data_IF_587477204173
#
_entry.id   IF_587477204173
#
_cell.length_a   1.000
_cell.length_b   1.000
_cell.length_c   1.000
_cell.angle_alpha   90.00
_cell.angle_beta   90.00
_cell.angle_gamma   90.00
#
_symmetry.space_group_name_H-M   'P 1'
#
loop_
_entity.id
_entity.type
_entity.pdbx_description
1 polymer ?
#
# COMPACT_ATOMS: atom_id res chain seq x y z
N UNK A 1 40.85 3.33 -52.62
CA UNK A 1 41.58 3.01 -51.88
C UNK A 1 41.40 3.73 -50.27
N UNK A 2 39.96 4.01 -49.74
CA UNK A 2 39.07 3.03 -48.57
C UNK A 2 39.17 4.19 -47.60
N UNK A 3 38.18 5.12 -47.21
CA UNK A 3 37.96 5.50 -46.21
C UNK A 3 36.05 5.57 -46.30
N UNK A 4 35.86 3.88 -46.52
CA UNK A 4 34.60 3.59 -46.43
C UNK A 4 34.82 3.33 -44.81
N UNK A 5 34.49 3.63 -43.94
CA UNK A 5 33.97 3.88 -42.31
C UNK A 5 33.50 4.72 -42.17
N UNK A 6 31.92 5.33 -42.75
CA UNK A 6 31.12 5.26 -41.89
C UNK A 6 30.07 3.90 -41.42
N UNK A 7 29.78 4.19 -40.70
CA UNK A 7 28.69 3.49 -39.98
C UNK A 7 29.20 2.18 -39.23
N UNK A 8 30.34 2.60 -38.03
CA UNK A 8 30.43 1.67 -37.05
C UNK A 8 29.16 1.81 -36.44
N UNK A 9 27.84 1.05 -36.69
CA UNK A 9 26.93 0.77 -35.98
C UNK A 9 26.44 1.35 -34.67
N UNK A 10 25.92 2.60 -34.59
CA UNK A 10 24.83 2.63 -33.10
C UNK A 10 24.10 1.30 -33.05
N UNK A 11 24.16 -0.24 -32.15
CA UNK A 11 23.24 -1.00 -31.77
C UNK A 11 22.41 -0.41 -31.37
N UNK A 12 21.33 -0.51 -31.36
CA UNK A 12 20.01 -0.38 -30.43
C UNK A 12 20.75 -1.45 -29.05
N UNK A 13 21.35 -0.17 -28.21
CA UNK A 13 21.45 -0.49 -26.95
C UNK A 13 21.15 -1.74 -26.14
N UNK A 14 21.70 -2.88 -26.86
CA UNK A 14 21.57 -4.09 -26.04
C UNK A 14 21.45 -4.02 -24.61
N UNK A 15 20.62 -4.29 -23.42
CA UNK A 15 21.04 -3.95 -22.38
C UNK A 15 22.06 -5.13 -22.09
N UNK A 16 23.41 -4.48 -21.52
CA UNK A 16 24.39 -5.54 -21.40
C UNK A 16 23.83 -6.23 -19.64
N UNK A 17 23.97 -7.36 -19.93
CA UNK A 17 23.18 -8.67 -18.56
C UNK A 17 24.25 -7.61 -17.58
N UNK A 18 23.59 -6.75 -16.64
CA UNK A 18 24.01 -6.17 -15.66
C UNK A 18 24.73 -7.40 -14.80
N UNK A 19 26.13 -6.60 -14.53
CA UNK A 19 26.89 -7.70 -13.28
C UNK A 19 26.13 -7.80 -12.61
N UNK A 20 26.07 -9.31 -11.44
CA UNK A 20 25.27 -9.94 -11.16
C UNK A 20 25.27 -8.98 -9.25
N UNK A 21 24.84 -7.06 -9.59
CA UNK A 21 24.74 -6.81 -8.55
C UNK A 21 23.40 -7.22 -8.01
N UNK A 22 23.82 -7.79 -6.18
CA UNK A 22 22.69 -7.95 -5.95
C UNK A 22 21.47 -6.83 -5.21
N UNK A 23 21.55 -5.93 -5.57
CA UNK A 23 20.77 -4.53 -5.50
C UNK A 23 19.80 -5.00 -6.74
N UNK A 24 19.92 -5.15 -8.05
CA UNK A 24 19.49 -5.60 -8.93
C UNK A 24 17.94 -6.54 -8.41
N UNK A 25 16.20 -5.63 -8.25
CA UNK A 25 15.69 -6.67 -7.58
C UNK A 25 15.35 -7.47 -9.35
N UNK A 26 15.67 -7.96 -10.46
CA UNK A 26 15.79 -8.83 -11.63
C UNK A 26 16.44 -10.37 -11.18
N UNK A 27 17.56 -10.21 -10.50
CA UNK A 27 18.03 -11.20 -9.98
C UNK A 27 18.10 -11.33 -8.56
N UNK A 28 17.28 -10.92 -7.90
CA UNK A 28 16.22 -11.71 -6.70
C UNK A 28 15.90 -13.62 -6.65
N UNK A 29 16.00 -13.96 -5.41
CA UNK A 29 15.19 -15.63 -5.98
C UNK A 29 13.33 -15.24 -5.69
N UNK A 30 12.92 -16.20 -6.32
CA UNK A 30 11.46 -15.95 -6.69
C UNK A 30 11.27 -15.68 -5.49
N UNK A 31 11.02 -16.03 -3.98
CA UNK A 31 10.67 -15.77 -2.98
C UNK A 31 10.69 -14.23 -2.04
N UNK A 32 11.83 -14.04 -2.34
CA UNK A 32 11.78 -12.78 -2.01
C UNK A 32 11.46 -11.75 -2.70
N UNK A 33 10.73 -11.61 -3.98
CA UNK A 33 10.30 -11.13 -4.95
C UNK A 33 8.96 -10.90 -4.49
N UNK A 34 8.11 -12.44 -4.40
CA UNK A 34 6.87 -12.60 -4.03
C UNK A 34 6.62 -12.31 -2.30
N UNK A 35 7.78 -12.07 -1.06
CA UNK A 35 7.75 -11.42 -0.15
C UNK A 35 7.37 -9.99 -0.20
N UNK A 36 7.96 -9.30 -1.37
CA UNK A 36 7.84 -7.72 -1.19
C UNK A 36 6.91 -7.66 -2.07
N UNK A 37 6.40 -8.69 -3.05
CA UNK A 37 5.18 -8.04 -3.54
C UNK A 37 3.97 -8.23 -2.70
N UNK A 38 3.99 -8.77 -1.96
CA UNK A 38 3.16 -8.65 -0.95
C UNK A 38 2.62 -7.94 -0.17
N UNK A 39 4.01 -7.82 0.86
CA UNK A 39 4.19 -6.27 1.69
C UNK A 39 3.68 -5.16 0.92
N UNK A 40 3.79 -5.40 -0.38
CA UNK A 40 2.77 -3.88 -1.34
C UNK A 40 1.51 -4.06 -1.57
N UNK A 41 0.96 -5.14 -1.72
CA UNK A 41 -0.49 -5.66 -1.86
C UNK A 41 -1.40 -5.10 -0.34
N UNK A 42 -0.56 -5.55 0.91
CA UNK A 42 -1.77 -5.35 1.70
C UNK A 42 -2.46 -4.35 1.82
N UNK A 43 -2.22 -3.16 2.10
CA UNK A 43 -2.90 -1.75 1.70
C UNK A 43 -4.19 -1.87 1.22
N UNK A 44 -4.20 -2.18 -0.58
CA UNK A 44 -5.37 -2.40 -1.32
C UNK A 44 -6.63 -3.53 -0.72
N UNK A 45 -6.05 -4.81 0.14
CA UNK A 45 -6.90 -5.60 0.47
C UNK A 45 -7.89 -5.30 1.32
N UNK A 46 -7.41 -4.40 2.29
CA UNK A 46 -8.11 -3.88 3.03
C UNK A 46 -9.09 -2.61 3.04
N UNK A 47 -9.06 -2.18 2.09
CA UNK A 47 -10.42 -1.41 1.44
C UNK A 47 -11.69 -2.43 0.98
N UNK A 48 -11.35 -3.32 0.42
CA UNK A 48 -12.09 -4.33 0.27
C UNK A 48 -13.24 -5.12 1.14
N UNK A 49 -12.97 -5.10 2.00
CA UNK A 49 -13.77 -5.52 3.70
C UNK A 49 -14.60 -4.92 3.86
N UNK A 50 -14.65 -3.49 4.17
CA UNK A 50 -15.54 -2.29 4.63
C UNK A 50 -16.55 -2.06 4.01
N UNK A 51 -17.03 -2.47 2.66
CA UNK A 51 -18.38 -2.69 2.47
C UNK A 51 -19.47 -3.53 2.96
N UNK A 52 -18.92 -4.69 2.32
CA UNK A 52 -19.39 -6.13 3.50
C UNK A 52 -19.40 -6.31 4.33
N UNK A 53 -18.62 -5.72 5.01
CA UNK A 53 -18.83 -5.53 6.48
C UNK A 53 -19.51 -4.92 7.26
N UNK A 54 -20.23 -3.62 6.87
CA UNK A 54 -21.28 -2.83 7.15
C UNK A 54 -22.57 -3.90 8.09
N UNK A 55 -23.14 -4.61 7.51
CA UNK A 55 -24.30 -5.50 8.09
C UNK A 55 -23.87 -6.61 9.43
N UNK A 56 -22.65 -6.76 9.46
CA UNK A 56 -22.19 -7.63 10.78
C UNK A 56 -22.01 -6.26 11.70
N UNK A 57 -21.28 -5.05 11.17
CA UNK A 57 -20.92 -4.18 12.42
C UNK A 57 -22.63 -4.20 12.95
N UNK A 58 -23.33 -3.71 12.25
CA UNK A 58 -24.78 -3.43 12.59
C UNK A 58 -25.58 -4.47 13.81
N UNK A 59 -25.01 -5.64 13.46
CA UNK A 59 -25.47 -6.81 14.36
C UNK A 59 -24.69 -6.92 15.57
N UNK A 60 -23.16 -6.65 15.75
CA UNK A 60 -21.94 -7.13 16.58
C UNK A 60 -22.41 -5.33 17.45
N UNK A 61 -22.63 -4.33 16.84
CA UNK A 61 -22.99 -3.11 18.15
C UNK A 61 -24.25 -2.85 18.08
N UNK A 62 -25.11 -3.92 17.80
CA UNK A 62 -26.69 -3.27 18.01
C UNK A 62 -27.15 -1.82 17.55
N UNK A 63 -26.45 -1.36 16.55
CA UNK A 63 -26.51 -0.11 15.94
C UNK A 63 -26.83 -0.15 14.71
N UNK A 64 -28.22 -0.07 14.42
CA UNK A 64 -28.99 0.35 13.35
C UNK A 64 -29.12 1.46 12.50
N UNK A 65 -28.49 2.38 13.52
CA UNK A 65 -29.14 3.79 12.72
C UNK A 65 -28.55 4.26 11.35
N UNK A 66 -28.54 4.39 10.43
CA UNK A 66 -27.96 4.57 9.24
C UNK A 66 -26.78 5.69 8.99
N UNK A 67 -27.00 6.35 10.24
CA UNK A 67 -26.09 7.74 10.13
C UNK A 67 -24.61 7.38 10.50
N UNK A 68 -25.19 6.35 11.68
CA UNK A 68 -24.00 5.74 12.53
C UNK A 68 -22.98 4.83 11.32
N UNK A 69 -23.54 4.48 10.84
CA UNK A 69 -23.15 3.05 9.52
C UNK A 69 -22.58 3.61 9.25
N UNK A 70 -23.07 4.77 7.86
CA UNK A 70 -22.50 5.78 6.85
C UNK A 70 -21.14 6.45 7.67
N UNK A 71 -21.20 6.37 8.85
CA UNK A 71 -19.98 7.59 9.29
C UNK A 71 -19.06 6.77 9.62
N UNK A 72 -18.96 5.19 9.81
CA UNK A 72 -17.62 4.30 9.49
C UNK A 72 -17.32 4.12 8.08
N UNK A 73 -18.46 4.01 7.32
CA UNK A 73 -17.41 4.24 5.74
C UNK A 73 -16.84 5.28 5.62
N UNK A 74 -17.72 6.52 6.22
CA UNK A 74 -17.38 7.81 5.58
C UNK A 74 -15.37 8.05 6.39
N UNK A 75 -15.87 8.02 7.34
CA UNK A 75 -14.68 7.84 7.73
C UNK A 75 -13.40 7.22 7.44
N UNK A 76 -13.08 6.27 6.88
CA UNK A 76 -12.26 5.70 6.40
C UNK A 76 -11.81 6.22 4.83
N UNK A 77 -13.43 6.52 4.28
CA UNK A 77 -12.81 7.20 2.86
C UNK A 77 -12.24 8.56 2.97
N UNK A 78 -12.49 9.13 4.16
CA UNK A 78 -11.45 10.52 4.45
C UNK A 78 -10.35 9.89 4.40
N UNK A 79 -10.09 9.15 5.65
CA UNK A 79 -8.46 8.37 5.60
C UNK A 79 -7.51 8.21 4.54
N UNK A 80 -8.70 7.51 3.62
CA UNK A 80 -7.62 7.05 1.77
C UNK A 80 -7.45 8.28 1.43
N UNK A 81 -8.68 9.05 1.17
CA UNK A 81 -8.11 10.46 0.68
C UNK A 81 -7.24 11.38 1.20
N UNK A 82 -6.80 11.90 2.66
CA UNK A 82 -5.77 12.24 3.32
C UNK A 82 -4.38 11.62 3.60
N UNK A 83 -4.29 10.08 3.61
CA UNK A 83 -2.88 9.13 3.44
C UNK A 83 -2.33 9.65 1.93
N UNK A 84 -2.65 9.72 1.12
CA UNK A 84 -1.37 9.47 0.23
C UNK A 84 -1.21 11.04 -0.08
N UNK A 85 -1.92 12.17 0.32
CA UNK A 85 -1.58 13.49 0.54
C UNK A 85 -0.39 13.74 1.21
N UNK A 86 -0.32 13.14 2.29
CA UNK A 86 0.89 13.39 2.97
C UNK A 86 1.97 12.49 2.92
N UNK A 87 1.83 11.52 2.48
CA UNK A 87 2.59 10.21 2.08
C UNK A 87 3.25 10.58 0.69
N UNK A 88 2.34 11.08 -0.42
CA UNK A 88 3.26 11.07 -1.42
C UNK A 88 4.87 12.45 -1.24
N UNK A 89 4.68 13.56 -0.88
CA UNK A 89 5.47 14.14 -0.43
C UNK A 89 6.74 13.57 0.42
N UNK A 90 6.48 12.95 2.04
CA UNK A 90 7.04 11.96 2.60
C UNK A 90 8.16 10.77 1.69
N UNK A 91 7.23 10.33 0.80
CA UNK A 91 7.88 8.83 -0.26
C UNK A 91 9.13 9.50 -1.07
N UNK A 92 9.26 10.92 -1.24
CA UNK A 92 10.10 11.59 -2.34
C UNK A 92 11.40 11.99 -1.32
N UNK A 93 11.44 12.37 -0.02
CA UNK A 93 12.14 13.30 0.95
C UNK A 93 12.92 11.50 1.80
N UNK A 94 12.18 10.89 2.04
CA UNK A 94 12.91 9.39 2.92
C UNK A 94 12.73 8.14 2.09
N UNK A 95 12.08 7.80 0.77
CA UNK A 95 12.44 6.89 -0.22
C UNK A 95 10.88 5.98 0.26
N UNK A 96 11.03 5.04 -0.54
CA UNK A 96 9.32 4.62 -0.95
C UNK A 96 9.60 3.21 0.01
N UNK A 97 10.80 2.97 0.21
CA UNK A 97 10.85 1.62 1.02
C UNK A 97 10.53 1.44 2.46
N UNK A 98 10.94 2.71 3.30
CA UNK A 98 11.29 2.80 4.55
C UNK A 98 9.84 3.51 4.75
N UNK A 99 8.78 4.08 3.70
CA UNK A 99 7.69 4.70 4.43
C UNK A 99 6.75 3.97 4.26
N UNK A 100 6.82 2.84 2.82
CA UNK A 100 5.92 1.94 2.87
C UNK A 100 5.86 0.63 4.48
N UNK A 101 7.02 0.28 4.37
CA UNK A 101 7.05 -0.48 5.99
C UNK A 101 6.44 0.21 7.04
N UNK A 102 6.54 1.64 7.43
CA UNK A 102 6.34 2.36 8.57
C UNK A 102 4.23 2.70 7.95
N UNK A 103 4.08 2.74 6.99
CA UNK A 103 2.45 2.44 6.81
C UNK A 103 1.90 1.57 7.15
N UNK A 104 2.33 0.22 6.65
CA UNK A 104 2.03 -1.14 6.81
C UNK A 104 2.32 -1.41 8.12
N UNK A 105 3.12 -1.20 9.26
CA UNK A 105 3.15 -0.95 10.66
C UNK A 105 1.88 -0.03 11.37
N UNK A 106 2.08 1.10 10.78
CA UNK A 106 0.69 1.99 11.62
C UNK A 106 -0.66 1.23 11.14
N UNK A 107 -1.01 1.10 10.10
CA UNK A 107 -2.10 0.45 8.97
C UNK A 107 -2.62 -1.03 10.36
N UNK A 108 -1.54 -2.25 10.26
CA UNK A 108 -1.78 -2.74 10.95
C UNK A 108 -2.05 -2.61 12.68
N UNK A 109 -1.38 -1.78 13.11
CA UNK A 109 -1.54 -1.64 14.32
C UNK A 109 -3.25 -0.49 14.46
N UNK A 110 -3.22 0.16 13.74
CA UNK A 110 -4.93 0.24 13.50
C UNK A 110 -6.21 -0.60 13.44
N UNK A 111 -5.71 -1.43 12.51
CA UNK A 111 -6.25 -2.40 12.56
C UNK A 111 -6.51 -3.47 13.86
N UNK A 112 -5.78 -3.73 14.51
CA UNK A 112 -5.85 -4.38 15.46
C UNK A 112 -6.09 -3.47 16.60
N UNK A 113 -6.41 -2.38 16.98
CA UNK A 113 -7.29 -1.43 17.53
C UNK A 113 -8.81 -2.11 16.79
N UNK A 114 -9.09 -1.84 15.70
CA UNK A 114 -10.26 -2.18 15.60
C UNK A 114 -10.90 -3.08 15.82
N UNK A 115 -10.14 -4.60 15.94
CA UNK A 115 -10.43 -5.16 16.18
C UNK A 115 -11.39 -5.93 17.74
N UNK A 116 -10.36 -4.98 18.63
CA UNK A 116 -10.61 -4.46 19.67
C UNK A 116 -11.81 -3.61 20.29
N UNK A 117 -11.92 -3.24 19.45
CA UNK A 117 -13.02 -1.81 19.54
C UNK A 117 -14.47 -2.53 20.04
N UNK A 118 -14.45 -2.09 21.54
CA UNK A 118 -16.00 -2.72 22.44
C UNK A 118 -16.91 -1.81 21.87
N UNK A 119 -16.56 -0.86 21.52
CA UNK A 119 -17.79 0.25 21.25
C UNK A 119 -17.24 1.04 19.65
N UNK A 120 -18.56 1.51 19.33
CA UNK A 120 -18.88 1.80 18.11
C UNK A 120 -18.14 3.86 17.87
N UNK A 121 -17.94 3.73 18.65
CA UNK A 121 -16.56 5.52 18.75
C UNK A 121 -15.68 5.17 18.80
N UNK A 122 -14.97 4.02 19.40
CA UNK A 122 -13.68 3.69 19.27
C UNK A 122 -13.53 2.80 18.11
N UNK A 123 -14.45 2.40 17.49
CA UNK A 123 -14.01 1.60 16.23
C UNK A 123 -13.84 2.78 15.41
N UNK A 124 -14.49 3.61 15.09
CA UNK A 124 -14.83 5.05 14.41
C UNK A 124 -13.27 5.72 14.11
N UNK A 125 -12.70 5.42 15.05
CA UNK A 125 -11.41 6.68 15.21
C UNK A 125 -10.41 5.30 14.94
N UNK A 126 -10.60 4.14 15.37
CA UNK A 126 -9.54 2.74 14.68
C UNK A 126 -9.85 3.11 13.40
N UNK A 127 -10.76 3.02 12.60
CA UNK A 127 -11.18 3.31 11.13
C UNK A 127 -10.83 4.10 10.12
N UNK A 128 -9.73 5.45 10.56
CA UNK A 128 -9.82 6.51 10.00
C UNK A 128 -8.62 5.88 9.35
N UNK A 129 -7.25 5.23 9.75
CA UNK A 129 -6.32 4.76 8.90
C UNK A 129 -5.79 3.50 8.68
N UNK A 130 -6.90 2.42 8.74
CA UNK A 130 -6.99 1.13 8.73
C UNK A 130 -7.80 1.18 7.12
#
# INVERSE_FOLDING_TARGET
>A
MSTESDAEKQQPGIPVPWEPDPENPQNWNTWRKALNLEIFHVSPLESSVIVPGVPLLQEDFHETRPPVTSLVVLIFVLGFAFGPVLLSPLSELYGRRLLLNICNVVTLGFSIGSALALNIAKLIVFRFEA
#
